data_IF_690459203545
#
_entry.id   IF_690459203545
#
_cell.length_a   1.000
_cell.length_b   1.000
_cell.length_c   1.000
_cell.angle_alpha   90.00
_cell.angle_beta   90.00
_cell.angle_gamma   90.00
#
_symmetry.space_group_name_H-M   'P 1'
#
loop_
_entity.id
_entity.type
_entity.pdbx_description
1 polymer ?
#
# COMPACT_ATOMS: atom_id res chain seq x y z
N UNK A 1 -5.30 4.07 55.75
CA UNK A 1 -4.64 4.50 54.70
C UNK A 1 -4.20 3.47 53.69
N UNK A 2 -3.48 1.95 54.33
CA UNK A 2 -3.07 0.76 53.46
C UNK A 2 -4.10 0.37 52.80
N UNK A 3 -5.30 -0.08 54.10
CA UNK A 3 -6.87 -0.79 53.29
C UNK A 3 -6.93 0.15 51.83
N UNK A 4 -7.29 1.51 51.84
CA UNK A 4 -7.53 1.92 50.79
C UNK A 4 -6.72 2.22 49.62
N UNK A 5 -5.39 2.09 49.90
CA UNK A 5 -4.66 2.03 48.59
C UNK A 5 -4.17 0.21 48.05
N UNK A 6 -4.25 -0.81 48.87
CA UNK A 6 -5.06 -2.09 48.54
C UNK A 6 -6.24 -2.80 47.75
N UNK A 7 -7.56 -1.81 48.36
CA UNK A 7 -8.31 -1.21 47.01
C UNK A 7 -7.99 -0.78 46.07
N UNK A 8 -7.77 0.47 46.08
CA UNK A 8 -7.11 1.25 44.59
C UNK A 8 -6.27 -0.15 43.64
N UNK A 9 -5.20 -0.33 44.40
CA UNK A 9 -4.77 -0.94 43.35
C UNK A 9 -5.27 -2.43 42.59
N UNK A 10 -6.20 -2.90 43.41
CA UNK A 10 -6.83 -3.74 42.78
C UNK A 10 -7.86 -3.24 41.90
N UNK A 11 -8.32 -1.86 41.94
CA UNK A 11 -9.13 -1.55 40.70
C UNK A 11 -8.35 -1.30 39.87
N UNK A 12 -7.02 -0.59 39.97
CA UNK A 12 -6.44 -0.54 38.69
C UNK A 12 -6.06 -1.39 38.37
N UNK A 13 -5.41 -2.72 38.98
CA UNK A 13 -5.37 -3.93 38.47
C UNK A 13 -6.33 -4.48 37.40
N UNK A 14 -7.58 -4.52 37.77
CA UNK A 14 -8.85 -5.18 37.28
C UNK A 14 -8.58 -4.34 36.09
N UNK A 15 -8.63 -2.82 36.09
CA UNK A 15 -8.66 -2.28 34.78
C UNK A 15 -7.36 -2.20 33.75
N UNK A 16 -6.05 -2.72 34.21
CA UNK A 16 -5.18 -2.88 33.69
C UNK A 16 -5.30 -4.70 32.89
N UNK A 17 -6.27 -5.64 33.28
CA UNK A 17 -6.97 -6.68 32.64
C UNK A 17 -7.77 -6.30 32.07
N UNK A 18 -8.69 -5.57 32.07
CA UNK A 18 -9.98 -5.60 30.90
C UNK A 18 -9.03 -4.79 29.80
N UNK A 19 -8.71 -3.19 29.95
CA UNK A 19 -8.02 -2.97 28.68
C UNK A 19 -6.87 -4.08 28.20
N UNK A 20 -6.11 -4.86 28.39
CA UNK A 20 -5.09 -5.85 28.25
C UNK A 20 -6.15 -6.51 27.22
N UNK A 21 -6.79 -7.38 27.69
CA UNK A 21 -8.06 -8.45 27.76
C UNK A 21 -8.19 -7.47 26.00
N UNK A 22 -8.75 -6.67 25.82
CA UNK A 22 -9.46 -6.09 24.81
C UNK A 22 -8.09 -5.63 23.47
N UNK A 23 -7.11 -5.23 24.34
CA UNK A 23 -5.91 -4.91 23.37
C UNK A 23 -5.46 -6.54 22.82
N UNK A 24 -5.48 -7.59 23.74
CA UNK A 24 -5.14 -8.89 22.94
C UNK A 24 -6.22 -9.84 22.33
N UNK A 25 -7.64 -8.73 22.38
CA UNK A 25 -9.06 -9.59 21.29
C UNK A 25 -8.20 -8.53 19.83
N UNK A 26 -7.85 -7.45 20.29
CA UNK A 26 -8.01 -6.66 19.09
C UNK A 26 -6.67 -6.81 18.04
N UNK A 27 -5.69 -7.22 18.76
CA UNK A 27 -4.27 -8.01 17.95
C UNK A 27 -4.45 -9.22 17.67
N UNK A 28 -5.45 -10.13 18.18
CA UNK A 28 -5.90 -11.44 16.98
C UNK A 28 -6.89 -11.20 16.18
N UNK A 29 -7.30 -10.31 15.97
CA UNK A 29 -7.94 -9.99 14.39
C UNK A 29 -7.20 -10.35 12.99
N UNK A 30 -7.73 -11.12 12.41
CA UNK A 30 -6.73 -11.48 11.50
C UNK A 30 -7.43 -10.00 10.44
N UNK A 31 -6.14 -9.69 9.92
CA UNK A 31 -6.15 -8.44 9.37
C UNK A 31 -5.11 -8.81 7.93
N UNK A 32 -5.10 -7.83 6.58
CA UNK A 32 -4.24 -7.55 5.61
C UNK A 32 -2.70 -7.64 6.09
N UNK A 33 -2.39 -6.54 6.80
CA UNK A 33 -1.28 -6.32 7.63
C UNK A 33 -0.20 -7.70 8.45
N UNK A 34 -1.11 -8.28 9.24
CA UNK A 34 -0.61 -9.49 10.06
C UNK A 34 -0.60 -10.29 9.00
N UNK A 35 -1.66 -10.76 7.91
CA UNK A 35 -1.57 -11.47 6.98
C UNK A 35 -0.37 -11.48 6.15
N UNK A 36 0.41 -10.25 4.99
CA UNK A 36 1.25 -10.21 4.68
C UNK A 36 2.48 -9.69 5.42
N UNK A 37 2.67 -9.36 7.01
CA UNK A 37 3.55 -9.65 8.31
C UNK A 37 4.15 -11.11 8.04
N UNK A 38 2.58 -12.00 8.26
CA UNK A 38 3.35 -13.37 8.44
C UNK A 38 3.71 -14.23 7.34
N UNK A 39 3.07 -14.02 6.00
CA UNK A 39 3.58 -14.11 4.66
C UNK A 39 5.46 -13.84 4.99
N UNK A 40 5.80 -12.73 4.59
CA UNK A 40 7.19 -12.49 4.74
C UNK A 40 8.02 -13.45 5.81
N UNK A 41 7.70 -13.65 6.31
CA UNK A 41 8.37 -13.79 7.54
C UNK A 41 8.92 -16.05 7.52
N UNK A 42 7.59 -16.53 5.88
CA UNK A 42 7.88 -17.63 5.82
C UNK A 42 8.50 -17.72 4.07
N UNK A 43 8.20 -16.45 3.15
CA UNK A 43 8.24 -16.71 1.71
C UNK A 43 9.28 -15.87 1.31
N UNK A 44 10.04 -14.81 1.76
CA UNK A 44 10.45 -13.46 1.90
C UNK A 44 12.11 -13.81 0.36
N UNK A 45 12.20 -15.27 0.94
CA UNK A 45 13.20 -15.95 -0.10
C UNK A 45 12.81 -15.98 -1.22
N UNK A 46 11.73 -16.65 -1.47
CA UNK A 46 11.07 -17.39 -2.40
C UNK A 46 10.64 -15.85 -3.46
N UNK A 47 10.48 -14.46 -3.23
CA UNK A 47 9.67 -13.63 -3.73
C UNK A 47 11.14 -13.13 -4.76
N UNK A 48 10.32 -12.90 -6.62
CA UNK A 48 11.51 -12.25 -7.35
C UNK A 48 10.98 -11.24 -7.57
N UNK A 49 9.41 -11.10 -7.46
CA UNK A 49 8.48 -9.95 -8.01
C UNK A 49 7.71 -9.44 -6.78
N UNK A 50 8.12 -7.97 -6.14
CA UNK A 50 7.46 -7.77 -5.52
C UNK A 50 6.80 -5.94 -5.33
N UNK A 51 5.42 -5.71 -5.48
CA UNK A 51 5.08 -4.72 -5.33
C UNK A 51 4.56 -3.99 -3.82
N UNK A 52 4.56 -2.77 -3.84
CA UNK A 52 4.02 -2.07 -3.00
C UNK A 52 3.36 -0.75 -3.70
N UNK A 53 3.05 0.27 -2.76
CA UNK A 53 1.86 1.15 -2.93
C UNK A 53 0.44 1.04 -2.14
N UNK A 54 -0.61 2.23 -2.81
CA UNK A 54 -1.29 2.55 -2.73
C UNK A 54 -2.61 1.16 -3.07
N UNK A 55 -4.12 1.97 -2.65
CA UNK A 55 -4.81 1.18 -3.49
C UNK A 55 -5.00 0.97 -5.03
N UNK A 56 -4.10 1.79 -5.66
CA UNK A 56 -4.00 1.31 -7.58
C UNK A 56 -3.23 0.21 -7.78
N UNK A 57 -2.11 0.11 -6.60
CA UNK A 57 -1.39 -1.37 -6.65
C UNK A 57 -2.25 -2.77 -6.14
N UNK A 58 -2.59 -2.14 -4.78
CA UNK A 58 -3.87 -3.40 -4.19
C UNK A 58 -4.77 -3.78 -4.61
N UNK A 59 -5.29 -2.92 -5.44
CA UNK A 59 -6.40 -3.80 -6.41
C UNK A 59 -5.75 -3.88 -8.02
N UNK A 60 -4.70 -3.00 -8.28
CA UNK A 60 -4.12 -3.28 -10.23
C UNK A 60 -3.11 -4.33 -9.78
N UNK A 61 -3.19 -4.98 -9.07
CA UNK A 61 -1.76 -5.77 -9.58
C UNK A 61 -1.79 -7.24 -8.59
N UNK A 62 -1.98 -8.17 -9.35
CA UNK A 62 -2.52 -9.64 -9.47
C UNK A 62 -1.28 -10.83 -9.69
N UNK A 63 -0.57 -10.86 -8.48
CA UNK A 63 0.68 -11.43 -8.90
C UNK A 63 0.63 -12.60 -9.54
N UNK A 64 -0.51 -13.80 -9.48
CA UNK A 64 -0.90 -14.97 -9.89
C UNK A 64 -0.67 -14.91 -12.09
N UNK A 65 -0.09 -13.87 -12.13
CA UNK A 65 0.02 -13.29 -13.52
C UNK A 65 1.21 -13.04 -14.09
N UNK A 66 2.04 -12.92 -13.01
CA UNK A 66 3.73 -12.75 -13.26
C UNK A 66 4.21 -14.38 -13.84
N UNK A 67 4.87 -14.47 -14.46
CA UNK A 67 5.82 -15.86 -14.71
C UNK A 67 6.74 -15.91 -13.17
N UNK A 68 7.43 -15.14 -12.61
CA UNK A 68 8.27 -15.58 -11.56
C UNK A 68 7.35 -14.92 -10.13
N UNK A 69 7.72 -16.24 -9.47
CA UNK A 69 7.23 -16.19 -7.60
C UNK A 69 7.46 -14.46 -7.14
N UNK A 70 6.06 -13.74 -7.17
CA UNK A 70 5.71 -12.30 -7.23
C UNK A 70 4.61 -12.48 -5.91
N UNK A 71 4.41 -10.95 -5.45
CA UNK A 71 3.41 -11.14 -3.68
C UNK A 71 3.57 -9.30 -4.15
N UNK A 72 1.97 -9.15 -3.66
CA UNK A 72 1.70 -7.88 -3.50
C UNK A 72 1.43 -7.87 -2.35
N UNK A 73 2.54 -6.80 -1.81
CA UNK A 73 2.78 -5.84 -1.18
C UNK A 73 2.04 -4.50 -0.18
N UNK A 74 1.62 -4.19 -1.57
CA UNK A 74 0.48 -2.63 -1.42
C UNK A 74 -0.74 -2.64 0.05
N UNK A 75 -0.89 -1.28 0.22
CA UNK A 75 -2.20 -1.56 1.03
C UNK A 75 -2.66 -0.16 0.59
N UNK A 76 -4.09 -0.19 1.03
CA UNK A 76 -5.27 1.13 0.63
C UNK A 76 -4.56 1.82 1.45
N UNK A 77 -4.15 3.39 0.76
CA UNK A 77 -3.87 4.79 1.24
C UNK A 77 -2.19 4.35 1.32
N UNK A 78 -1.36 3.52 1.40
CA UNK A 78 -0.27 3.26 1.56
C UNK A 78 0.43 4.42 0.88
N UNK A 79 1.58 5.55 1.95
CA UNK A 79 2.19 6.18 1.07
C UNK A 79 3.82 6.05 1.09
N UNK A 80 4.25 6.75 0.65
CA UNK A 80 5.95 6.51 0.39
C UNK A 80 7.04 6.01 1.26
N UNK A 81 6.33 6.59 2.38
CA UNK A 81 7.17 6.24 3.69
C UNK A 81 7.22 5.02 4.82
N UNK A 82 5.96 4.50 4.47
CA UNK A 82 6.08 3.23 4.48
C UNK A 82 6.22 2.29 3.40
N UNK A 83 6.10 2.53 2.14
CA UNK A 83 7.20 2.15 1.15
C UNK A 83 8.68 1.64 1.43
N UNK A 84 8.91 3.02 1.57
CA UNK A 84 10.34 3.08 2.18
C UNK A 84 10.52 2.40 3.53
N UNK A 85 9.74 2.04 4.63
CA UNK A 85 10.13 1.31 5.80
C UNK A 85 9.40 0.04 5.01
N UNK A 86 8.65 -0.17 4.37
CA UNK A 86 8.71 -1.80 4.61
C UNK A 86 9.99 -2.20 3.57
N UNK A 87 10.42 -1.57 2.40
CA UNK A 87 11.64 -2.22 1.36
C UNK A 87 13.11 -2.25 2.31
N UNK A 88 13.24 -1.08 3.35
CA UNK A 88 14.10 -1.72 4.60
C UNK A 88 13.92 -2.41 5.22
N UNK A 89 12.85 -2.80 5.87
CA UNK A 89 13.07 -3.61 6.39
C UNK A 89 13.41 -5.12 6.03
N UNK A 90 12.84 -5.54 4.74
CA UNK A 90 12.48 -7.00 4.60
C UNK A 90 14.08 -7.07 2.86
N UNK A 91 13.99 -6.05 2.14
CA UNK A 91 14.98 -6.15 0.84
C UNK A 91 15.89 -7.07 1.20
N UNK A 92 16.97 -7.46 2.38
CA UNK A 92 17.96 -7.53 2.82
C UNK A 92 17.74 -9.40 2.94
N UNK A 93 16.57 -9.37 2.84
CA UNK A 93 16.14 -10.96 3.25
C UNK A 93 15.53 -11.97 2.47
N UNK A 94 15.33 -11.14 1.32
CA UNK A 94 14.78 -11.21 -0.24
C UNK A 94 15.43 -10.99 -1.05
N UNK A 95 16.17 -12.74 -0.97
CA UNK A 95 17.92 -13.05 -1.51
C UNK A 95 17.41 -13.35 -3.20
N UNK A 96 16.01 -13.55 -3.25
CA UNK A 96 15.25 -13.87 -4.69
C UNK A 96 15.13 -12.72 -5.39
N UNK A 97 14.91 -11.68 -5.05
CA UNK A 97 14.09 -10.22 -5.43
C UNK A 97 14.97 -9.64 -6.65
N UNK A 98 13.99 -9.63 -7.55
CA UNK A 98 14.50 -9.27 -9.12
C UNK A 98 13.94 -8.08 -9.21
N UNK A 99 13.07 -8.13 -8.98
CA UNK A 99 11.75 -6.38 -9.71
C UNK A 99 11.11 -5.82 -8.35
N UNK A 100 11.32 -4.50 -7.89
CA UNK A 100 10.43 -3.35 -6.93
C UNK A 100 9.97 -3.22 -8.09
N UNK A 101 7.93 -3.32 -7.73
CA UNK A 101 7.98 -2.24 -8.58
C UNK A 101 6.72 -1.31 -7.36
N UNK A 102 7.13 -0.09 -7.86
CA UNK A 102 6.22 0.99 -6.94
C UNK A 102 5.58 1.89 -7.78
N UNK A 103 4.05 2.01 -7.81
CA UNK A 103 3.36 2.61 -7.98
C UNK A 103 3.43 4.24 -7.78
N UNK A 104 3.33 5.27 -8.27
CA UNK A 104 3.31 6.53 -7.94
C UNK A 104 2.63 7.21 -8.77
N UNK A 105 1.27 7.12 -8.04
CA UNK A 105 -0.43 7.57 -8.31
C UNK A 105 -0.15 9.44 -8.25
N UNK A 106 -0.89 9.63 -8.94
CA UNK A 106 -1.22 11.44 -9.01
C UNK A 106 -0.99 12.07 -7.51
N UNK A 107 -1.49 11.48 -6.90
CA UNK A 107 -1.44 12.11 -5.07
C UNK A 107 -0.16 11.69 -4.25
N UNK A 108 0.26 10.78 -5.15
CA UNK A 108 1.89 10.07 -4.41
C UNK A 108 2.56 10.86 -3.26
N UNK A 109 3.12 11.70 -4.79
CA UNK A 109 4.27 12.79 -3.54
C UNK A 109 4.21 14.22 -2.92
N UNK A 110 2.33 14.27 -3.18
CA UNK A 110 1.73 15.24 -2.31
C UNK A 110 0.79 14.57 -0.76
N UNK A 111 0.93 13.76 -0.44
CA UNK A 111 0.24 12.51 0.58
C UNK A 111 0.86 12.26 1.10
N UNK A 112 0.79 12.14 2.76
CA UNK A 112 1.35 10.88 3.20
C UNK A 112 0.53 10.80 4.68
N UNK A 113 0.26 9.28 4.77
CA UNK A 113 -1.17 8.71 5.63
C UNK A 113 -1.40 9.57 7.05
N UNK A 114 -0.45 9.18 7.19
CA UNK A 114 -0.07 10.14 9.02
C UNK A 114 -0.93 11.26 8.92
N UNK A 115 -0.74 11.71 7.75
CA UNK A 115 -1.81 13.63 7.67
C UNK A 115 -2.95 13.30 6.38
N UNK A 116 -3.77 12.10 6.50
CA UNK A 116 -4.57 12.13 5.61
C UNK A 116 -5.98 11.90 6.51
N UNK A 117 -7.00 11.59 5.94
CA UNK A 117 -8.28 11.42 6.50
C UNK A 117 -8.07 9.52 7.03
N UNK A 118 -6.95 8.82 6.46
CA UNK A 118 -7.34 7.61 6.38
C UNK A 118 -5.79 7.41 7.35
N UNK A 119 -5.31 8.29 8.22
CA UNK A 119 -4.25 8.08 9.19
C UNK A 119 -4.52 6.84 10.31
N UNK A 120 -5.81 6.66 10.76
CA UNK A 120 -6.33 5.61 11.68
C UNK A 120 -5.77 4.24 11.12
N UNK A 121 -5.48 4.28 9.77
CA UNK A 121 -4.93 3.01 9.10
C UNK A 121 -3.61 2.76 9.80
N UNK A 122 -2.62 3.93 10.16
CA UNK A 122 -1.29 3.62 11.32
C UNK A 122 -0.78 2.56 11.56
N UNK A 123 -2.27 2.80 12.54
CA UNK A 123 -1.71 1.41 13.34
C UNK A 123 -1.42 -0.17 13.15
N UNK A 124 -1.93 -0.35 12.38
CA UNK A 124 -1.79 -1.73 11.42
C UNK A 124 -0.91 -2.07 11.29
N UNK A 125 0.05 -0.90 10.85
CA UNK A 125 1.65 -0.86 10.51
C UNK A 125 2.51 -1.69 11.83
N UNK A 126 1.96 -1.40 12.82
CA UNK A 126 2.31 -2.13 13.89
C UNK A 126 2.84 -4.03 13.80
N UNK A 127 1.70 -4.32 12.90
CA UNK A 127 1.79 -5.74 12.61
C UNK A 127 2.96 -6.27 11.86
N UNK A 128 4.00 -5.08 11.37
CA UNK A 128 5.74 -4.77 10.70
C UNK A 128 6.60 -4.65 11.87
N UNK A 129 7.55 -5.20 12.37
CA UNK A 129 8.20 -5.07 13.30
C UNK A 129 9.49 -4.12 12.26
N UNK A 130 8.66 -3.12 12.16
CA UNK A 130 9.57 -1.53 11.94
C UNK A 130 10.21 -0.62 13.42
N UNK A 131 10.41 -0.04 12.72
CA UNK A 131 11.59 0.94 14.16
C UNK A 131 10.34 2.14 14.09
N UNK A 132 9.71 1.79 15.46
CA UNK A 132 9.04 2.74 16.32
C UNK A 132 8.34 3.82 15.70
N UNK A 133 7.07 3.34 16.05
CA UNK A 133 5.96 4.26 16.53
C UNK A 133 5.57 4.65 17.87
N UNK A 134 5.47 5.35 18.18
CA UNK A 134 5.58 6.31 19.97
C UNK A 134 4.06 5.26 20.18
N UNK A 135 4.02 5.22 21.62
CA UNK A 135 3.53 4.26 22.51
C UNK A 135 2.11 4.45 21.97
N UNK A 136 1.09 5.37 21.73
CA UNK A 136 -0.53 5.25 21.54
C UNK A 136 -0.64 4.75 20.21
N UNK A 137 0.30 4.96 18.83
CA UNK A 137 0.38 4.25 17.76
C UNK A 137 0.71 2.56 18.45
N UNK A 138 1.05 2.13 19.68
CA UNK A 138 1.17 0.82 19.53
C UNK A 138 -0.21 0.22 20.18
N UNK A 139 -1.16 0.24 20.91
CA UNK A 139 -2.41 0.27 21.33
C UNK A 139 -3.59 -0.36 20.85
N UNK A 140 -3.86 -0.48 19.88
CA UNK A 140 -5.14 -0.95 19.04
C UNK A 140 -6.48 -0.37 19.61
N UNK A 141 -6.34 -0.56 21.02
CA UNK A 141 -7.49 0.18 21.95
C UNK A 141 -7.74 1.93 21.61
N UNK A 142 -6.76 2.67 21.41
CA UNK A 142 -6.57 3.75 21.08
C UNK A 142 -6.83 4.14 19.35
N UNK A 143 -6.83 2.93 18.48
CA UNK A 143 -6.82 3.32 17.35
C UNK A 143 -8.01 3.94 16.58
N UNK A 144 -9.46 3.69 16.93
CA UNK A 144 -10.25 3.76 16.33
C UNK A 144 -11.71 4.18 17.21
N UNK A 145 -12.78 4.66 16.70
CA UNK A 145 -13.76 4.66 17.92
C UNK A 145 -14.77 3.37 17.90
N UNK A 146 -14.32 2.49 16.89
CA UNK A 146 -15.23 1.14 16.79
C UNK A 146 -14.21 0.15 17.60
N UNK A 147 -13.00 0.44 18.11
CA UNK A 147 -12.09 -0.97 19.05
C UNK A 147 -12.58 -1.93 19.86
N UNK A 148 -13.44 -1.02 20.70
CA UNK A 148 -14.90 -1.67 21.65
C UNK A 148 -15.45 -2.88 20.97
N UNK A 149 -16.08 -2.37 19.91
CA UNK A 149 -17.25 -3.33 19.58
C UNK A 149 -16.36 -4.44 18.44
N UNK A 150 -15.14 -4.12 17.73
CA UNK A 150 -13.95 -4.90 17.56
C UNK A 150 -13.75 -5.76 18.18
N UNK A 151 -13.17 -5.19 19.44
CA UNK A 151 -12.36 -6.20 20.45
C UNK A 151 -13.32 -7.68 21.13
N UNK A 152 -14.95 -7.12 20.95
CA UNK A 152 -15.96 -7.64 21.42
C UNK A 152 -16.25 -9.17 20.27
N UNK A 153 -16.25 -8.46 19.04
CA UNK A 153 -16.57 -9.49 18.13
C UNK A 153 -15.35 -10.46 18.01
N UNK A 154 -14.20 -9.98 18.35
CA UNK A 154 -13.06 -11.04 18.34
C UNK A 154 -13.12 -11.67 19.44
N UNK A 155 -13.41 -11.14 20.62
CA UNK A 155 -14.19 -12.33 21.91
C UNK A 155 -14.90 -13.38 21.57
N UNK A 156 -15.81 -13.01 20.88
CA UNK A 156 -16.96 -13.90 20.24
C UNK A 156 -15.86 -14.84 18.96
N UNK A 157 -14.95 -14.17 18.67
CA UNK A 157 -14.21 -15.34 17.24
C UNK A 157 -14.37 -15.23 16.02
N UNK A 158 -15.70 -14.28 16.09
CA UNK A 158 -16.60 -14.13 14.72
C UNK A 158 -15.98 -13.09 13.57
N UNK A 159 -14.73 -12.42 13.95
CA UNK A 159 -14.48 -11.19 13.29
C UNK A 159 -13.14 -11.59 12.85
N UNK A 160 -12.65 -11.46 11.51
CA UNK A 160 -11.81 -11.39 10.38
C UNK A 160 -11.91 -10.13 9.23
N UNK A 161 -10.81 -9.47 9.52
CA UNK A 161 -10.93 -7.96 8.86
C UNK A 161 -10.07 -8.19 7.47
N UNK A 162 -9.37 -9.35 7.19
CA UNK A 162 -8.31 -9.67 5.81
C UNK A 162 -9.16 -9.67 4.52
N UNK A 163 -8.87 -8.69 4.15
CA UNK A 163 -9.16 -8.52 2.71
C UNK A 163 -8.84 -8.79 1.57
N UNK A 164 -7.83 -9.18 1.42
CA UNK A 164 -6.81 -9.50 0.53
C UNK A 164 -6.66 -11.10 0.36
N UNK A 165 -6.89 -11.85 -0.97
CA UNK A 165 -6.15 -12.32 -1.38
C UNK A 165 -4.73 -13.80 -0.83
N UNK A 166 -4.36 -14.67 -1.15
CA UNK A 166 -3.41 -15.70 -0.97
C UNK A 166 -2.22 -14.95 -1.36
N UNK A 167 -1.94 -14.25 -2.63
CA UNK A 167 -1.15 -13.28 -3.20
C UNK A 167 -0.79 -11.91 -2.74
N UNK A 168 -1.98 -11.77 -1.68
CA UNK A 168 -1.49 -10.40 -0.98
C UNK A 168 -3.02 -9.25 -1.84
N UNK A 169 -3.23 -9.59 -2.72
CA UNK A 169 -3.92 -8.76 -3.93
C UNK A 169 -5.04 -8.41 -3.20
N UNK A 170 -6.18 -6.94 -3.29
CA UNK A 170 -7.15 -6.99 -2.52
C UNK A 170 -8.48 -7.43 -3.75
N UNK A 171 -9.52 -7.97 -2.73
CA UNK A 171 -10.76 -8.82 -3.37
C UNK A 171 -11.57 -8.11 -3.63
N UNK A 172 -11.89 -6.74 -3.45
CA UNK A 172 -13.45 -5.88 -3.31
C UNK A 172 -13.77 -5.57 -4.83
N UNK A 173 -12.38 -5.67 -5.63
CA UNK A 173 -12.84 -4.85 -6.80
C UNK A 173 -13.15 -5.51 -7.99
N UNK A 174 -14.05 -6.53 -7.68
CA UNK A 174 -14.74 -7.02 -8.71
C UNK A 174 -15.90 -6.62 -9.72
N UNK A 175 -15.54 -6.90 -11.58
CA UNK A 175 -16.22 -6.25 -12.39
C UNK A 175 -17.53 -6.37 -12.09
N UNK A 176 -17.97 -7.45 -11.87
CA UNK A 176 -19.54 -7.82 -11.16
C UNK A 176 -20.83 -6.50 -10.35
N UNK A 177 -19.24 -5.58 -10.05
CA UNK A 177 -19.34 -4.71 -8.66
C UNK A 177 -18.76 -3.45 -9.06
N UNK A 178 -18.80 -3.49 -10.20
CA UNK A 178 -18.05 -2.03 -10.86
C UNK A 178 -19.09 -0.96 -11.20
N UNK A 179 -18.95 0.37 -10.50
CA UNK A 179 -19.30 1.33 -10.71
C UNK A 179 -19.45 1.45 -12.35
N UNK A 180 -21.15 1.52 -12.62
CA UNK A 180 -21.59 1.97 -14.15
C UNK A 180 -21.29 3.46 -14.62
N UNK A 181 -21.75 4.75 -13.65
CA UNK A 181 -21.60 5.99 -13.71
C UNK A 181 -20.50 6.96 -13.25
N UNK A 182 -19.21 6.42 -13.78
CA UNK A 182 -18.01 6.61 -13.51
C UNK A 182 -17.81 8.17 -13.64
N UNK A 183 -18.58 9.31 -14.54
CA UNK A 183 -18.29 10.51 -14.58
C UNK A 183 -18.60 11.12 -12.86
N UNK A 184 -19.40 10.94 -12.50
CA UNK A 184 -20.24 11.54 -11.39
C UNK A 184 -18.70 11.37 -9.88
N UNK A 185 -18.23 9.97 -10.11
CA UNK A 185 -17.39 9.33 -9.20
C UNK A 185 -15.76 10.08 -9.70
N UNK A 186 -15.28 10.21 -10.71
CA UNK A 186 -14.59 10.82 -11.36
C UNK A 186 -14.36 12.09 -10.62
N UNK A 187 -15.33 13.11 -10.45
CA UNK A 187 -15.75 14.49 -9.81
C UNK A 187 -15.04 14.23 -8.77
N UNK A 188 -15.50 13.24 -7.78
CA UNK A 188 -15.01 13.14 -6.40
C UNK A 188 -14.17 12.60 -5.90
N UNK A 189 -13.27 11.46 -7.16
CA UNK A 189 -11.64 11.15 -6.87
C UNK A 189 -11.10 11.97 -7.22
N UNK A 190 -10.99 13.12 -8.20
CA UNK A 190 -10.58 13.96 -8.50
C UNK A 190 -10.51 15.14 -7.35
N UNK A 191 -11.06 15.89 -7.18
CA UNK A 191 -11.42 16.50 -6.10
C UNK A 191 -10.56 15.74 -5.02
N UNK A 192 -10.73 14.75 -4.38
CA UNK A 192 -9.99 14.31 -3.28
C UNK A 192 -8.44 14.40 -3.48
N UNK A 193 -8.20 14.28 -4.96
CA UNK A 193 -6.99 13.56 -4.92
C UNK A 193 -6.24 14.83 -5.29
N UNK A 194 -6.49 15.94 -5.83
CA UNK A 194 -6.14 17.45 -5.72
C UNK A 194 -5.66 17.70 -4.62
N UNK A 195 -4.34 17.86 -4.66
CA UNK A 195 -3.65 18.72 -3.09
C UNK A 195 -2.69 19.91 -3.04
N UNK A 196 -2.68 20.39 -1.66
CA UNK A 196 -2.06 21.48 -2.00
C UNK A 196 -0.44 21.40 -2.21
N UNK A 197 0.29 21.87 -2.78
CA UNK A 197 1.46 21.60 -3.45
C UNK A 197 2.98 22.48 -2.62
N UNK A 198 2.34 21.36 -1.07
CA UNK A 198 3.44 22.10 0.08
C UNK A 198 5.15 21.10 -0.85
N UNK A 199 6.25 22.28 -1.02
CA UNK A 199 7.37 21.98 -1.04
C UNK A 199 7.66 21.11 -0.26
N UNK A 200 7.67 21.39 1.07
CA UNK A 200 8.54 20.26 2.09
C UNK A 200 7.71 18.71 1.77
N UNK A 201 6.21 18.48 1.41
CA UNK A 201 5.96 17.15 1.19
C UNK A 201 6.81 16.67 0.39
N UNK A 202 6.34 17.56 -1.06
CA UNK A 202 7.06 17.01 -1.94
C UNK A 202 8.34 16.62 -1.97
N UNK A 203 9.27 17.27 -1.56
CA UNK A 203 10.32 16.70 -1.43
C UNK A 203 10.86 15.76 -0.21
N UNK A 204 10.10 15.79 0.71
CA UNK A 204 10.32 14.50 1.92
C UNK A 204 9.83 13.10 0.65
N UNK A 205 8.90 13.16 0.01
CA UNK A 205 7.84 11.91 -0.87
C UNK A 205 9.24 11.88 -2.47
N UNK A 206 9.82 12.73 -2.71
CA UNK A 206 10.55 12.58 -3.87
C UNK A 206 12.17 11.77 -3.13
N UNK A 207 13.00 12.53 -1.79
CA UNK A 207 13.65 11.68 -1.23
C UNK A 207 13.54 10.45 -0.95
N UNK A 208 11.86 10.18 -0.63
CA UNK A 208 11.98 8.23 -0.40
C UNK A 208 12.24 7.56 -1.51
N UNK A 209 11.51 7.75 -2.79
CA UNK A 209 11.31 7.26 -4.15
C UNK A 209 13.23 6.90 -4.31
N UNK A 210 13.81 8.09 -4.32
CA UNK A 210 15.31 8.45 -4.46
C UNK A 210 16.10 7.08 -3.41
N UNK A 211 15.56 7.32 -2.30
CA UNK A 211 16.18 6.12 -1.41
C UNK A 211 15.61 4.70 -1.10
N UNK A 212 14.60 4.36 -1.86
CA UNK A 212 14.03 3.07 -2.55
C UNK A 212 15.42 2.95 -3.75
N UNK A 213 15.13 3.92 -4.55
CA UNK A 213 16.10 3.36 -5.73
C UNK A 213 17.87 3.07 -5.28
N UNK A 214 18.31 3.44 -4.49
CA UNK A 214 19.90 3.35 -3.62
C UNK A 214 19.77 2.48 -3.57
N UNK A 215 18.69 1.57 -2.53
CA UNK A 215 18.30 0.57 -1.76
C UNK A 215 18.28 -0.55 -2.71
N UNK A 216 17.27 -0.24 -3.78
CA UNK A 216 17.43 -1.34 -4.93
C UNK A 216 18.52 -1.65 -5.87
N UNK A 217 19.28 -0.38 -6.08
CA UNK A 217 21.15 -0.58 -6.78
C UNK A 217 21.69 -1.30 -5.50
N UNK A 218 21.53 -1.37 -4.37
CA UNK A 218 22.57 -1.88 -3.39
C UNK A 218 22.62 -3.50 -3.15
N UNK A 219 21.55 -3.77 -3.98
CA UNK A 219 21.11 -5.33 -4.05
C UNK A 219 20.61 -5.53 -4.83
N UNK A 220 21.30 -4.93 -6.07
CA UNK A 220 21.07 -5.68 -7.58
C UNK A 220 20.03 -5.63 -7.89
N UNK A 221 18.58 -4.95 -7.32
CA UNK A 221 17.26 -5.09 -7.55
C UNK A 221 17.00 -3.72 -8.61
N UNK A 222 16.00 -4.57 -9.50
CA UNK A 222 15.57 -3.50 -10.67
C UNK A 222 14.34 -2.67 -9.77
N UNK A 223 14.18 -1.30 -10.00
CA UNK A 223 13.06 -0.67 -9.72
C UNK A 223 11.97 -0.15 -10.98
N UNK A 224 11.10 -0.69 -10.81
CA UNK A 224 9.71 -0.18 -12.14
C UNK A 224 8.49 1.05 -10.92
N UNK A 225 8.95 2.20 -11.10
CA UNK A 225 7.89 3.69 -11.05
C UNK A 225 6.83 3.05 -12.26
N UNK A 226 5.77 3.38 -11.53
CA UNK A 226 4.06 2.94 -12.42
C UNK A 226 3.41 3.86 -11.91
N UNK A 227 2.84 4.74 -13.28
CA UNK A 227 1.58 5.03 -12.93
C UNK A 227 0.53 4.58 -13.66
N UNK A 228 -0.56 4.08 -12.61
CA UNK A 228 -1.14 2.80 -13.34
C UNK A 228 -2.55 3.85 -14.14
N UNK A 229 -3.10 2.70 -15.19
CA UNK A 229 -4.25 2.85 -15.76
C UNK A 229 -5.31 3.64 -14.67
N UNK A 230 -6.08 4.62 -15.43
CA UNK A 230 -7.18 4.91 -14.93
C UNK A 230 -8.25 5.84 -16.40
N UNK A 231 -9.26 5.90 -15.71
CA UNK A 231 -10.67 6.59 -16.68
C UNK A 231 -9.86 7.45 -17.21
N UNK A 232 -10.96 7.95 -18.48
CA UNK A 232 -10.70 8.87 -19.07
C UNK A 232 -11.59 10.03 -18.60
N UNK A 233 -12.41 9.69 -17.66
CA UNK A 233 -13.40 10.90 -17.29
C UNK A 233 -12.92 11.09 -16.00
N UNK A 234 -11.60 10.42 -15.32
CA UNK A 234 -10.62 10.77 -13.72
C UNK A 234 -9.76 11.71 -14.12
N UNK A 235 -8.87 11.26 -15.53
CA UNK A 235 -7.45 12.13 -16.37
C UNK A 235 -8.03 13.63 -16.39
N UNK A 236 -9.31 13.79 -17.41
CA UNK A 236 -9.56 14.66 -17.74
C UNK A 236 -9.65 15.75 -16.57
N UNK A 237 -10.01 15.53 -15.22
CA UNK A 237 -10.60 16.59 -14.18
C UNK A 237 -8.98 15.94 -13.15
N UNK A 238 -8.33 15.73 -13.42
CA UNK A 238 -7.47 16.77 -13.08
C UNK A 238 -6.01 17.61 -13.30
N UNK A 239 -5.18 18.43 -12.18
CA UNK A 239 -4.92 18.98 -11.89
C UNK A 239 -3.96 19.47 -13.12
N UNK A 240 -3.28 20.16 -14.12
CA UNK A 240 -2.04 19.85 -15.09
C UNK A 240 -0.99 19.82 -14.55
N UNK A 241 -0.97 21.04 -13.40
CA UNK A 241 0.72 21.14 -12.87
C UNK A 241 0.44 20.26 -11.89
N UNK A 242 -0.07 19.54 -11.19
CA UNK A 242 0.29 18.39 -9.93
C UNK A 242 0.79 17.11 -10.62
N UNK A 243 0.23 17.07 -11.72
CA UNK A 243 0.18 15.74 -12.90
C UNK A 243 1.80 16.05 -13.61
N UNK A 244 1.87 17.14 -13.99
CA UNK A 244 3.03 17.71 -14.36
C UNK A 244 4.29 17.38 -13.52
N UNK A 245 4.38 17.94 -12.65
CA UNK A 245 5.12 17.19 -11.24
C UNK A 245 5.50 16.02 -10.93
N UNK A 246 4.59 15.48 -11.06
CA UNK A 246 4.71 14.08 -10.75
C UNK A 246 5.00 12.93 -11.66
N UNK A 247 5.01 13.50 -13.04
CA UNK A 247 5.49 12.44 -14.45
C UNK A 247 6.83 13.13 -14.38
N UNK A 248 7.40 14.65 -14.22
CA UNK A 248 9.03 15.04 -14.42
C UNK A 248 9.87 14.55 -13.19
N UNK A 249 8.99 14.52 -12.10
CA UNK A 249 9.67 13.14 -10.82
C UNK A 249 9.89 12.19 -11.03
N UNK A 250 9.05 11.41 -11.74
CA UNK A 250 9.31 10.10 -12.11
C UNK A 250 10.50 9.33 -12.94
N UNK A 251 10.40 10.83 -14.18
CA UNK A 251 10.96 10.56 -15.38
C UNK A 251 12.34 10.99 -14.95
N UNK A 252 13.09 11.74 -14.14
CA UNK A 252 14.04 12.36 -13.32
C UNK A 252 14.73 11.24 -12.34
N UNK A 253 13.66 10.58 -12.04
CA UNK A 253 14.02 9.60 -11.16
C UNK A 253 14.59 8.12 -11.69
N UNK A 254 14.25 7.87 -13.09
CA UNK A 254 14.46 6.86 -14.20
C UNK A 254 15.60 7.28 -14.63
N UNK A 255 15.85 8.35 -14.90
CA UNK A 255 16.83 8.72 -15.74
C UNK A 255 18.08 8.50 -14.65
N UNK A 256 18.04 9.59 -13.27
CA UNK A 256 19.21 9.37 -12.21
C UNK A 256 19.92 7.87 -12.02
N UNK A 257 18.91 6.98 -11.99
CA UNK A 257 19.10 5.50 -11.54
C UNK A 257 19.13 4.35 -13.02
N UNK A 258 20.05 4.53 -13.59
CA UNK A 258 20.05 3.00 -14.67
C UNK A 258 19.44 1.86 -14.63
N UNK A 259 18.84 1.43 -13.14
CA UNK A 259 18.29 0.54 -12.54
C UNK A 259 16.63 1.12 -12.81
N UNK A 260 16.88 1.76 -12.72
CA UNK A 260 14.91 2.42 -12.11
C UNK A 260 14.18 2.59 -13.69
N UNK A 261 13.34 1.87 -14.01
CA UNK A 261 12.64 2.65 -15.16
C UNK A 261 11.21 3.33 -14.70
N UNK A 262 10.63 3.80 -15.51
CA UNK A 262 9.08 4.83 -15.17
C UNK A 262 8.21 4.16 -16.37
N UNK A 263 7.49 3.81 -16.36
CA UNK A 263 5.92 3.19 -17.13
C UNK A 263 4.82 4.46 -16.63
N UNK A 264 4.61 5.28 -17.44
CA UNK A 264 3.43 6.29 -17.42
C UNK A 264 1.97 5.33 -18.64
N UNK A 265 1.36 4.92 -17.87
CA UNK A 265 0.25 4.02 -18.21
C UNK A 265 -1.32 4.68 -18.05
N UNK A 266 -1.34 5.63 -17.26
CA UNK A 266 -2.50 6.69 -17.22
C UNK A 266 -3.59 6.57 -18.38
N UNK A 267 -3.05 6.69 -19.04
CA UNK A 267 -3.66 7.06 -20.66
C UNK A 267 -3.60 5.87 -21.77
N UNK A 268 -3.23 4.61 -20.77
CA UNK A 268 -2.55 4.05 -22.10
C UNK A 268 -3.90 3.29 -22.71
N UNK A 269 -3.92 3.44 -23.95
CA UNK A 269 -5.00 2.64 -24.56
C UNK A 269 -5.73 1.63 -24.34
N UNK A 270 -4.92 0.72 -24.57
CA UNK A 270 -4.87 -0.71 -24.57
C UNK A 270 -5.98 -1.04 -22.95
N UNK A 271 -6.35 0.03 -22.59
CA UNK A 271 -7.25 -0.21 -20.96
C UNK A 271 -8.40 0.42 -21.72
N UNK A 272 -9.41 -0.32 -21.35
CA UNK A 272 -11.18 0.05 -22.00
C UNK A 272 -11.86 0.09 -20.52
N UNK A 273 -13.01 0.48 -20.41
CA UNK A 273 -13.72 1.14 -19.38
C UNK A 273 -13.72 -0.24 -18.70
N UNK A 274 -14.36 -1.31 -19.49
CA UNK A 274 -14.68 -2.53 -18.57
C UNK A 274 -13.20 -2.84 -17.76
N UNK A 275 -12.53 -2.62 -17.82
CA UNK A 275 -11.00 -2.76 -16.65
C UNK A 275 -10.86 -2.17 -15.65
N UNK A 276 -11.99 -1.04 -15.27
CA UNK A 276 -12.11 -0.18 -14.34
C UNK A 276 -13.14 -0.43 -12.87
N UNK A 277 -12.65 -0.25 -12.22
CA UNK A 277 -13.87 -0.58 -11.20
C UNK A 277 -14.63 0.66 -11.15
N UNK A 278 -13.69 1.93 -10.62
CA UNK A 278 -14.16 3.28 -10.39
C UNK A 278 -13.26 3.98 -11.34
N UNK A 279 -13.51 5.17 -11.06
CA UNK A 279 -12.97 6.19 -11.76
C UNK A 279 -11.34 6.47 -11.92
N UNK A 280 -10.83 5.50 -11.01
CA UNK A 280 -9.49 5.71 -11.06
C UNK A 280 -8.84 4.30 -10.33
N UNK A 281 -9.56 3.26 -10.31
CA UNK A 281 -9.12 1.97 -10.06
C UNK A 281 -9.53 0.91 -11.11
N UNK A 282 -8.59 -0.29 -11.27
CA UNK A 282 -8.92 -1.20 -11.52
C UNK A 282 -9.90 -2.14 -11.26
N UNK A 283 -10.92 -3.06 -11.97
CA UNK A 283 -11.13 -4.34 -11.64
C UNK A 283 -10.08 -5.38 -11.54
N UNK A 284 -10.69 -6.48 -11.09
CA UNK A 284 -9.65 -7.62 -11.20
C UNK A 284 -9.20 -8.28 -12.39
N UNK A 285 -10.05 -7.31 -13.59
CA UNK A 285 -10.17 -8.04 -14.88
C UNK A 285 -8.94 -7.63 -15.60
N UNK A 286 -8.96 -5.72 -15.19
CA UNK A 286 -8.27 -4.70 -15.79
C UNK A 286 -6.61 -5.27 -14.62
N UNK A 287 -6.88 -5.70 -13.49
CA UNK A 287 -5.64 -5.95 -12.96
C UNK A 287 -4.81 -7.40 -13.20
N UNK A 288 -5.48 -7.95 -13.94
CA UNK A 288 -4.73 -9.34 -14.53
C UNK A 288 -4.10 -8.77 -16.13
N UNK A 289 -4.53 -8.22 -16.73
CA UNK A 289 -4.51 -7.17 -17.79
C UNK A 289 -3.15 -6.43 -17.80
N UNK A 290 -2.78 -5.69 -16.28
CA UNK A 290 -2.10 -4.74 -16.02
C UNK A 290 -0.85 -5.92 -15.83
N UNK A 291 -1.12 -6.46 -15.19
CA UNK A 291 0.25 -7.44 -14.40
C UNK A 291 0.41 -8.52 -15.66
N UNK A 292 -0.35 -8.65 -16.80
CA UNK A 292 0.02 -9.72 -17.80
C UNK A 292 1.41 -8.71 -18.86
N UNK A 293 0.89 -7.50 -19.21
CA UNK A 293 1.94 -6.30 -19.55
C UNK A 293 2.65 -5.79 -18.68
N UNK A 294 3.14 -5.84 -17.35
CA UNK A 294 4.05 -5.63 -16.49
C UNK A 294 5.08 -6.99 -16.88
N UNK A 295 4.22 -7.91 -16.68
CA UNK A 295 5.13 -9.70 -16.94
C UNK A 295 5.91 -9.36 -18.20
N UNK A 296 5.15 -9.23 -19.13
CA UNK A 296 5.73 -8.73 -20.29
C UNK A 296 6.91 -8.06 -20.42
N UNK A 297 6.93 -6.84 -20.38
CA UNK A 297 7.58 -5.68 -20.05
C UNK A 297 8.85 -6.20 -19.18
N UNK A 298 8.36 -6.45 -17.68
CA UNK A 298 10.03 -7.54 -17.20
C UNK A 298 10.79 -8.66 -17.67
N UNK A 299 10.35 -9.03 -18.65
CA UNK A 299 10.42 -10.59 -19.33
C UNK A 299 11.72 -10.03 -21.02
N UNK A 300 11.41 -9.00 -21.50
CA UNK A 300 11.99 -8.10 -22.32
C UNK A 300 13.43 -7.50 -21.85
N UNK A 301 13.28 -6.86 -20.35
CA UNK A 301 14.71 -6.34 -19.76
C UNK A 301 15.77 -7.40 -19.29
N UNK A 302 15.45 -8.86 -18.94
CA UNK A 302 15.81 -9.64 -18.73
C UNK A 302 15.88 -10.31 -19.69
N UNK A 303 16.32 -10.36 -21.07
CA UNK A 303 16.58 -10.82 -22.15
C UNK A 303 17.88 -10.28 -23.24
N UNK A 304 17.58 -8.75 -23.11
CA UNK A 304 18.42 -7.75 -23.75
C UNK A 304 19.79 -7.93 -22.55
N UNK A 305 20.10 -8.84 -22.19
CA UNK A 305 21.23 -9.27 -22.04
C UNK A 305 22.68 -9.78 -22.67
N UNK A 306 22.11 -10.54 -23.52
CA UNK A 306 23.35 -11.03 -24.39
C UNK A 306 23.36 -10.00 -25.34
#
# INVERSE_FOLDING_TARGET
MKNFLLKSLGFFLLLVLIFGGFEWALRRIPNDYNYKATYYRHHDKEIKIWNVGSSHAYYGINPDYFEKTAFNGAHVSQSLDFDLKLLQKYIRRMDSLEVFILPVSYFSLFSRLEKGAEAWRCINYSEYPLAQFGLRKNLRIFGDQAAFDRAKEALKGSRNDRSCLDNGMGSAFRYENRYVQLDSIAAVSAARHKKSLHRKIMAQNESYIKQMARLCQKHQVKILLLSTPVHQSYYQLLDSTQLAITRETCHRIAADFPHCHYLDWMQDERFVTEDFFDADHLNHQGAIKLTQYLNDFIRDFSENKE
#
